data_IF_076428816587
#
_entry.id   IF_076428816587
#
_cell.length_a   1.000
_cell.length_b   1.000
_cell.length_c   1.000
_cell.angle_alpha   90.00
_cell.angle_beta   90.00
_cell.angle_gamma   90.00
#
_symmetry.space_group_name_H-M   'P 1'
#
loop_
_entity.id
_entity.type
_entity.pdbx_description
1 polymer ?
#
# COMPACT_ATOMS: atom_id res chain seq x y z
N UNK A 1 -4.29 -16.08 7.47
CA UNK A 1 -3.05 -15.61 6.13
C UNK A 1 -3.97 -14.63 5.44
N UNK A 2 -2.80 -13.49 5.25
CA UNK A 2 -3.64 -12.54 4.16
C UNK A 2 -2.63 -12.35 2.92
N UNK A 3 -2.68 -12.62 1.40
CA UNK A 3 -1.80 -11.74 0.43
C UNK A 3 -2.30 -10.46 0.73
N UNK A 4 -0.84 -9.52 0.72
CA UNK A 4 -1.28 -8.00 0.33
C UNK A 4 -0.81 -7.52 -0.59
N UNK A 5 -1.53 -6.79 -1.75
CA UNK A 5 -0.96 -6.37 -3.06
C UNK A 5 -0.41 -4.96 -2.92
N UNK A 6 0.55 -4.81 -3.89
CA UNK A 6 0.97 -3.31 -3.99
C UNK A 6 -0.16 -1.97 -4.07
N UNK A 7 -1.30 -2.19 -4.66
CA UNK A 7 -1.93 -1.35 -4.68
C UNK A 7 -2.49 -1.00 -3.10
N UNK A 8 -2.78 -1.96 -2.23
CA UNK A 8 -3.54 -2.02 -0.91
C UNK A 8 -2.29 -0.97 0.09
N UNK A 9 -1.11 -1.28 -0.34
CA UNK A 9 -0.12 -0.96 0.34
C UNK A 9 -0.17 0.73 0.09
N UNK A 10 -0.31 0.68 -1.35
CA UNK A 10 -0.10 2.20 -1.57
C UNK A 10 -1.23 3.39 -0.90
N UNK A 11 -2.28 2.82 -1.55
CA UNK A 11 -3.92 3.42 -0.85
C UNK A 11 -2.89 3.27 0.72
N UNK A 12 -2.74 2.35 1.89
CA UNK A 12 -2.44 2.63 3.15
C UNK A 12 -1.54 3.49 3.29
N UNK A 13 -0.33 3.87 2.71
CA UNK A 13 0.48 4.86 2.93
C UNK A 13 0.12 6.30 2.07
N UNK A 14 -0.43 6.06 1.76
CA UNK A 14 -1.32 7.75 0.67
C UNK A 14 -2.27 8.23 1.06
N UNK A 15 -3.12 6.95 2.89
CA UNK A 15 -4.37 7.55 3.24
C UNK A 15 -5.26 7.99 2.05
N UNK A 16 -5.37 7.41 0.81
CA UNK A 16 -6.10 7.88 0.02
C UNK A 16 -6.88 6.23 -0.43
N UNK A 17 -8.51 6.51 -0.86
CA UNK A 17 -9.11 5.39 -1.62
C UNK A 17 -10.20 4.87 -0.19
N UNK A 18 -11.91 4.26 -0.45
CA UNK A 18 -12.22 3.78 0.54
C UNK A 18 -12.19 3.05 1.13
N UNK A 19 -11.11 2.31 0.86
CA UNK A 19 -10.46 1.07 1.36
C UNK A 19 -9.17 0.92 2.89
N UNK A 20 -8.57 2.24 2.67
CA UNK A 20 -7.43 2.49 3.15
C UNK A 20 -7.12 2.05 4.80
N UNK A 21 -8.15 2.65 5.37
CA UNK A 21 -8.17 2.68 6.95
C UNK A 21 -8.74 0.87 7.62
N UNK A 22 -9.88 0.45 6.49
CA UNK A 22 -10.09 -1.10 6.88
C UNK A 22 -8.53 -1.31 6.33
N UNK A 23 -8.05 -1.64 5.59
CA UNK A 23 -6.85 -2.71 4.97
C UNK A 23 -5.80 -1.98 6.10
N UNK A 24 -5.84 -1.14 7.18
CA UNK A 24 -4.44 -0.87 7.96
C UNK A 24 -5.37 -1.36 9.11
N UNK A 25 -6.33 -1.50 9.43
CA UNK A 25 -6.39 -2.40 10.87
C UNK A 25 -6.88 -3.94 10.11
N UNK A 26 -6.50 -4.30 9.51
CA UNK A 26 -6.70 -5.84 8.58
C UNK A 26 -4.85 -6.35 9.01
N UNK A 27 -4.26 -5.16 8.61
CA UNK A 27 -2.78 -5.32 8.30
C UNK A 27 -2.34 -5.56 9.82
N UNK A 28 -2.49 -5.02 10.71
CA UNK A 28 -2.60 -4.38 12.46
C UNK A 28 -3.39 -5.15 12.99
N UNK A 29 -3.87 -6.74 12.85
CA UNK A 29 -4.68 -7.83 13.32
C UNK A 29 -3.48 -8.40 13.42
N UNK A 30 -3.49 -8.82 15.11
CA UNK A 30 -3.07 -9.99 15.88
C UNK A 30 -2.89 -11.02 15.15
N UNK A 31 -1.59 -12.05 15.27
CA UNK A 31 -1.70 -13.68 14.85
C UNK A 31 -2.21 -13.54 13.36
N UNK A 32 -2.32 -12.39 12.33
CA UNK A 32 -2.36 -12.56 11.18
C UNK A 32 -1.13 -12.41 10.60
N UNK A 33 -0.81 -13.39 9.21
CA UNK A 33 0.87 -13.52 9.16
C UNK A 33 -0.12 -12.31 7.54
N UNK A 34 1.21 -11.83 7.01
CA UNK A 34 0.97 -10.87 5.74
C UNK A 34 1.99 -11.94 4.83
N UNK A 35 1.42 -12.06 3.85
CA UNK A 35 2.15 -12.03 2.62
C UNK A 35 2.27 -11.01 1.78
N UNK A 36 3.21 -10.56 0.79
CA UNK A 36 3.33 -9.71 -0.06
C UNK A 36 4.45 -10.51 -1.40
N UNK A 37 4.10 -10.34 -2.38
CA UNK A 37 5.40 -10.18 -3.78
C UNK A 37 6.34 -9.95 -2.76
N UNK A 38 7.81 -11.02 -3.81
CA UNK A 38 9.08 -10.07 -3.54
C UNK A 38 9.49 -8.76 -4.52
N UNK A 39 8.86 -8.40 -5.36
CA UNK A 39 9.45 -7.59 -6.06
C UNK A 39 8.25 -5.83 -4.89
N UNK A 40 7.58 -6.47 -4.04
CA UNK A 40 6.18 -5.21 -3.34
C UNK A 40 7.24 -4.02 -3.00
N UNK A 41 8.35 -4.10 -2.91
CA UNK A 41 9.30 -2.23 -2.48
C UNK A 41 9.31 -1.78 -4.11
N UNK A 42 9.46 -2.27 -4.89
CA UNK A 42 9.84 -1.86 -6.33
C UNK A 42 8.16 -1.53 -6.91
N UNK A 43 7.58 -2.57 -7.00
CA UNK A 43 5.66 -1.90 -7.08
C UNK A 43 5.70 -0.65 -6.53
N UNK A 44 5.25 -0.38 -5.59
CA UNK A 44 5.16 0.52 -3.96
C UNK A 44 6.03 1.76 -4.60
N UNK A 45 7.30 1.82 -5.10
CA UNK A 45 8.73 2.64 -4.92
C UNK A 45 8.18 3.48 -6.79
N UNK A 46 7.42 2.62 -7.15
CA UNK A 46 7.12 2.48 -8.86
C UNK A 46 6.09 3.51 -8.81
N UNK A 47 5.32 3.50 -8.03
CA UNK A 47 3.93 4.00 -8.16
C UNK A 47 4.02 5.47 -7.25
N UNK A 48 4.62 5.45 -6.41
CA UNK A 48 5.14 6.71 -5.51
C UNK A 48 5.95 7.77 -6.53
N UNK A 49 6.78 7.04 -6.77
CA UNK A 49 7.73 7.89 -8.02
C UNK A 49 6.62 8.44 -9.09
N UNK A 50 5.59 7.81 -9.99
CA UNK A 50 5.00 7.94 -10.94
C UNK A 50 4.24 8.77 -10.51
N UNK A 51 3.66 8.84 -9.73
CA UNK A 51 2.40 9.99 -8.81
C UNK A 51 3.26 11.20 -8.27
N UNK A 52 4.43 11.38 -7.93
CA UNK A 52 5.39 12.55 -7.60
C UNK A 52 5.67 13.03 -9.13
N UNK A 53 6.14 12.30 -10.11
CA UNK A 53 6.34 13.02 -11.11
C UNK A 53 5.12 13.53 -12.23
N UNK A 54 4.21 13.16 -11.73
CA UNK A 54 2.70 13.86 -11.67
C UNK A 54 2.23 14.74 -11.28
N UNK A 55 3.56 15.34 -10.41
CA UNK A 55 2.48 16.30 -9.36
C UNK A 55 1.43 15.96 -8.32
N UNK A 56 1.16 15.17 -8.46
CA UNK A 56 -0.01 14.33 -7.61
C UNK A 56 0.25 14.26 -5.89
N UNK A 57 1.77 14.21 -5.68
CA UNK A 57 2.14 13.82 -4.19
C UNK A 57 3.08 15.04 -3.55
N UNK A 58 3.17 16.12 -4.33
CA UNK A 58 4.41 17.20 -4.02
C UNK A 58 3.09 18.36 -3.70
N UNK A 59 2.57 18.23 -2.28
CA UNK A 59 1.96 19.52 -2.40
C UNK A 59 2.00 20.01 -0.70
#
# INVERSE_FOLDING_TARGET
MIVLDASAVVAVLLGMGRGAERIREKIGTPDESLHVPHVMDLEVLHVLRRQTLLGTLSR
#
